data_IF_495417107188
#
_entry.id   IF_495417107188
#
_cell.length_a   1.000
_cell.length_b   1.000
_cell.length_c   1.000
_cell.angle_alpha   90.00
_cell.angle_beta   90.00
_cell.angle_gamma   90.00
#
_symmetry.space_group_name_H-M   'P 1'
#
loop_
_entity.id
_entity.type
_entity.pdbx_description
1 polymer ?
#
# COMPACT_ATOMS: atom_id res chain seq x y z
N UNK A 1 17.08 -7.68 -14.26
CA UNK A 1 17.47 -6.53 -13.83
C UNK A 1 16.40 -6.75 -12.33
N UNK A 2 14.89 -6.79 -12.38
CA UNK A 2 14.43 -7.32 -11.02
C UNK A 2 14.60 -8.11 -10.26
N UNK A 3 15.34 -9.14 -10.50
CA UNK A 3 15.49 -9.72 -9.27
C UNK A 3 17.00 -9.64 -8.82
N UNK A 4 17.27 -8.56 -9.20
CA UNK A 4 18.76 -7.88 -8.36
C UNK A 4 18.25 -7.27 -7.01
N UNK A 5 17.21 -6.46 -7.66
CA UNK A 5 16.64 -4.93 -7.19
C UNK A 5 15.80 -6.52 -5.72
N UNK A 6 15.12 -7.26 -5.93
CA UNK A 6 13.92 -8.43 -4.86
C UNK A 6 15.28 -8.97 -4.26
N UNK A 7 16.84 -9.16 -4.26
CA UNK A 7 17.64 -9.79 -3.70
C UNK A 7 18.39 -8.41 -2.71
N UNK A 8 19.00 -7.47 -3.34
CA UNK A 8 18.85 -6.25 -2.39
C UNK A 8 17.60 -6.23 -1.42
N UNK A 9 17.00 -6.02 -1.62
CA UNK A 9 15.51 -5.81 -0.74
C UNK A 9 15.46 -7.00 0.25
N UNK A 10 15.79 -8.00 0.13
CA UNK A 10 15.78 -9.16 1.06
C UNK A 10 17.57 -9.50 1.93
N UNK A 11 17.94 -8.45 1.17
CA UNK A 11 19.40 -8.39 2.47
C UNK A 11 19.68 -7.32 3.01
N UNK A 12 18.63 -6.39 2.82
CA UNK A 12 18.42 -5.14 3.90
C UNK A 12 17.12 -5.71 4.66
N UNK A 13 16.30 -6.13 3.93
CA UNK A 13 15.53 -6.31 5.12
C UNK A 13 16.04 -7.69 6.06
N UNK A 14 16.95 -8.28 5.71
CA UNK A 14 17.46 -9.57 6.52
C UNK A 14 18.78 -8.73 7.40
N UNK A 15 19.51 -7.95 6.65
CA UNK A 15 20.67 -6.60 7.90
C UNK A 15 19.70 -5.96 8.95
N UNK A 16 18.68 -5.19 8.36
CA UNK A 16 17.77 -4.90 9.45
C UNK A 16 17.19 -5.38 10.50
N UNK A 17 16.55 -6.25 10.08
CA UNK A 17 15.98 -7.56 11.31
C UNK A 17 17.50 -8.18 12.10
N UNK A 18 18.71 -8.40 11.79
CA UNK A 18 19.13 -8.98 12.26
C UNK A 18 20.15 -7.84 13.56
N UNK A 19 20.01 -6.44 13.05
CA UNK A 19 19.84 -4.83 13.84
C UNK A 19 19.49 -5.26 14.95
N UNK A 20 17.97 -5.06 14.73
CA UNK A 20 16.78 -5.25 15.36
C UNK A 20 16.98 -6.30 16.48
N UNK A 21 17.12 -7.29 16.00
CA UNK A 21 16.94 -8.19 17.06
C UNK A 21 19.04 -8.10 18.35
N UNK A 22 19.78 -7.81 17.67
CA UNK A 22 20.57 -8.03 18.45
C UNK A 22 20.42 -6.33 19.31
N UNK A 23 20.03 -5.54 18.67
CA UNK A 23 19.73 -4.75 19.66
C UNK A 23 19.03 -5.03 20.80
N UNK A 24 17.86 -6.01 20.69
CA UNK A 24 16.79 -6.09 21.42
C UNK A 24 17.94 -7.37 22.56
N UNK A 25 18.79 -7.93 21.88
CA UNK A 25 19.67 -8.96 22.98
C UNK A 25 20.52 -8.62 24.34
N UNK A 26 20.91 -6.90 23.44
CA UNK A 26 21.75 -6.02 23.69
C UNK A 26 20.97 -5.35 25.28
N UNK A 27 19.51 -4.95 24.86
CA UNK A 27 18.88 -4.26 25.95
C UNK A 27 18.42 -5.35 27.09
N UNK A 28 18.18 -6.78 26.55
CA UNK A 28 17.60 -7.95 27.54
C UNK A 28 19.10 -8.08 28.18
N UNK A 29 20.34 -8.14 28.21
CA UNK A 29 21.76 -8.32 28.60
C UNK A 29 22.13 -9.50 28.51
N UNK A 30 21.08 -10.51 27.41
CA UNK A 30 21.10 -12.09 27.60
C UNK A 30 20.47 -12.68 26.36
N UNK A 31 21.64 -13.43 25.78
CA UNK A 31 21.36 -14.24 24.24
C UNK A 31 19.62 -14.94 24.54
N UNK A 32 19.33 -14.28 23.49
CA UNK A 32 17.47 -15.09 23.42
C UNK A 32 17.92 -16.52 23.17
N UNK A 33 17.09 -17.93 24.11
CA UNK A 33 17.20 -18.94 23.79
C UNK A 33 16.18 -19.09 21.99
N UNK A 34 15.49 -18.67 21.91
CA UNK A 34 14.85 -18.62 20.59
C UNK A 34 15.44 -17.73 19.39
N UNK A 35 16.47 -17.63 19.45
CA UNK A 35 17.15 -16.60 18.51
C UNK A 35 16.40 -16.77 17.18
N UNK A 36 16.40 -17.61 16.16
CA UNK A 36 15.77 -18.30 14.89
C UNK A 36 14.10 -17.77 14.65
N UNK A 37 13.51 -18.02 16.03
CA UNK A 37 12.29 -17.80 16.54
C UNK A 37 11.63 -16.30 16.31
N UNK A 38 12.72 -15.12 16.96
CA UNK A 38 12.67 -13.80 17.13
C UNK A 38 12.91 -13.39 15.89
N UNK A 39 14.06 -13.93 15.27
CA UNK A 39 14.46 -13.32 13.79
C UNK A 39 13.91 -13.30 13.02
N UNK A 40 12.61 -14.47 12.99
CA UNK A 40 11.76 -15.14 12.06
C UNK A 40 10.74 -14.10 11.84
N UNK A 41 10.04 -13.85 13.33
CA UNK A 41 9.21 -13.22 13.87
C UNK A 41 9.27 -11.56 13.29
N UNK A 42 10.49 -11.10 13.44
CA UNK A 42 11.18 -9.37 13.23
C UNK A 42 11.25 -9.33 11.64
N UNK A 43 11.51 -10.06 10.75
CA UNK A 43 12.01 -10.43 9.90
C UNK A 43 10.50 -10.34 8.42
N UNK A 44 9.67 -10.96 9.43
CA UNK A 44 7.80 -10.93 9.12
C UNK A 44 7.37 -10.16 8.92
N UNK A 45 7.52 -9.06 10.33
CA UNK A 45 6.73 -8.01 10.21
C UNK A 45 7.44 -6.96 9.81
N UNK A 46 8.67 -6.77 9.65
CA UNK A 46 9.10 -5.93 8.55
C UNK A 46 8.86 -6.11 7.42
N UNK A 47 8.48 -7.38 6.42
CA UNK A 47 8.26 -7.45 5.42
C UNK A 47 6.94 -7.08 5.19
N UNK A 48 5.86 -7.34 6.13
CA UNK A 48 4.37 -7.25 5.88
C UNK A 48 4.38 -5.57 5.68
N UNK A 49 5.33 -4.64 6.76
CA UNK A 49 5.14 -3.33 6.92
C UNK A 49 5.95 -2.67 5.70
N UNK A 50 6.70 -3.06 5.08
CA UNK A 50 7.02 -2.89 4.03
C UNK A 50 6.37 -2.12 2.47
N UNK A 51 5.27 -3.52 2.42
CA UNK A 51 4.23 -2.86 1.82
C UNK A 51 3.32 -2.22 2.02
N UNK A 52 3.08 -1.56 3.28
CA UNK A 52 2.14 -0.49 3.78
C UNK A 52 2.87 0.80 4.05
N UNK A 53 4.39 0.67 4.17
CA UNK A 53 4.78 1.97 3.69
C UNK A 53 4.69 2.46 2.47
N UNK A 54 5.10 1.26 1.51
CA UNK A 54 5.07 1.84 -0.22
C UNK A 54 3.67 2.04 -0.50
N UNK A 55 2.87 1.65 0.08
CA UNK A 55 1.20 2.00 -0.03
C UNK A 55 1.73 3.37 0.45
N UNK A 56 1.51 3.78 1.41
CA UNK A 56 1.51 5.07 2.01
C UNK A 56 2.01 5.65 1.12
N UNK A 57 3.64 5.83 0.56
CA UNK A 57 4.37 6.70 0.14
C UNK A 57 3.43 6.61 -1.81
N UNK A 58 3.02 5.69 -2.25
CA UNK A 58 2.59 5.80 -3.28
C UNK A 58 0.70 6.51 -3.54
N UNK A 59 -0.02 6.60 -2.27
CA UNK A 59 -1.28 6.63 -2.10
C UNK A 59 -1.31 8.67 -2.10
N UNK A 60 0.29 9.19 -1.71
CA UNK A 60 0.25 10.35 -1.99
C UNK A 60 0.15 11.25 -3.02
N UNK A 61 0.33 10.60 -4.12
CA UNK A 61 0.58 10.57 -5.57
C UNK A 61 -0.59 10.62 -6.45
N UNK A 62 -2.05 10.09 -5.63
CA UNK A 62 -3.53 10.37 -6.91
C UNK A 62 -4.06 11.59 -6.20
N UNK A 63 -3.92 12.83 -6.91
CA UNK A 63 -5.21 14.01 -7.07
C UNK A 63 -6.75 13.10 -6.78
N UNK A 64 -7.21 13.25 -5.35
CA UNK A 64 -8.48 12.47 -5.30
C UNK A 64 -9.63 12.93 -6.44
N UNK A 65 -9.94 11.35 -6.76
CA UNK A 65 -10.82 11.87 -7.66
C UNK A 65 -12.06 12.74 -7.67
N UNK A 66 -12.27 13.96 -8.12
CA UNK A 66 -13.25 15.02 -8.01
C UNK A 66 -14.81 13.44 -7.82
N UNK A 67 -15.25 13.64 -6.93
CA UNK A 67 -16.42 13.01 -6.41
C UNK A 67 -17.60 14.02 -7.37
N UNK A 68 -17.87 13.29 -8.79
CA UNK A 68 -19.66 13.23 -8.66
C UNK A 68 -19.63 14.23 -9.41
N UNK A 69 -19.33 14.65 -10.91
CA UNK A 69 -20.22 15.51 -11.75
C UNK A 69 -20.56 15.15 -13.12
N UNK A 70 -20.60 13.74 -13.24
CA UNK A 70 -20.79 13.08 -13.92
C UNK A 70 -22.57 12.41 -14.51
N UNK A 71 -23.50 12.72 -13.21
CA UNK A 71 -24.80 12.04 -13.06
C UNK A 71 -25.86 13.72 -13.48
N UNK A 72 -25.16 14.95 -13.45
CA UNK A 72 -25.84 16.06 -14.18
C UNK A 72 -26.26 16.02 -15.52
N UNK A 73 -25.36 15.73 -16.60
CA UNK A 73 -25.31 15.89 -18.16
C UNK A 73 -26.10 14.78 -18.70
N UNK A 74 -26.76 13.53 -18.26
CA UNK A 74 -27.67 12.55 -18.44
C UNK A 74 -28.66 12.84 -18.20
N UNK A 75 -29.06 13.73 -17.03
CA UNK A 75 -30.32 14.03 -16.72
C UNK A 75 -30.71 15.04 -17.54
N UNK A 76 -30.20 15.95 -18.21
CA UNK A 76 -31.00 17.14 -19.25
C UNK A 76 -31.24 16.49 -20.78
N UNK A 77 -30.22 14.91 -21.34
CA UNK A 77 -30.24 14.66 -22.84
C UNK A 77 -31.62 13.82 -22.65
N UNK A 78 -31.88 13.68 -21.59
CA UNK A 78 -33.76 12.33 -21.32
C UNK A 78 -34.58 12.91 -21.68
N UNK A 79 -34.25 15.18 -21.10
CA UNK A 79 -35.29 15.26 -21.07
C UNK A 79 -35.74 16.22 -22.18
N UNK A 80 -34.56 16.51 -23.37
CA UNK A 80 -35.33 17.17 -24.31
C UNK A 80 -35.40 15.88 -25.80
N UNK A 81 -35.11 15.07 -25.62
CA UNK A 81 -36.17 13.96 -26.42
C UNK A 81 -36.72 13.89 -26.00
N UNK A 82 -37.62 13.99 -24.60
CA UNK A 82 -39.15 13.66 -24.49
C UNK A 82 -39.84 14.76 -24.52
N UNK A 83 -39.87 15.79 -24.54
CA UNK A 83 -40.24 17.34 -25.32
C UNK A 83 -40.71 17.22 -26.73
N UNK A 84 -39.61 16.67 -27.67
CA UNK A 84 -39.77 16.73 -29.07
C UNK A 84 -40.89 16.13 -29.80
N UNK A 85 -40.75 15.11 -28.94
CA UNK A 85 -41.94 13.66 -29.11
C UNK A 85 -43.50 14.23 -29.37
N UNK A 86 -43.84 15.32 -28.51
CA UNK A 86 -45.33 15.60 -27.86
C UNK A 86 -45.67 17.34 -29.26
N UNK A 87 -45.54 17.40 -30.02
CA UNK A 87 -46.69 18.44 -30.56
C UNK A 87 -46.96 17.86 -31.83
N UNK A 88 -48.17 16.81 -32.36
CA UNK A 88 -48.80 16.93 -33.71
C UNK A 88 -49.84 17.81 -33.56
N UNK A 89 -49.88 19.26 -34.08
CA UNK A 89 -50.41 19.61 -35.75
C UNK A 89 -50.20 20.45 -36.27
#
# INVERSE_FOLDING_TARGET
MEFILYTVAALLLYGVSDYILNSIEIKLGKRLPNRSLVFFVIITILAVSSFSVIRLMYQGSEPVPATGKGQVEQASLTKESASQAASPK
#
